data_IF_495980117000
#
_entry.id   IF_495980117000
#
_cell.length_a   1.000
_cell.length_b   1.000
_cell.length_c   1.000
_cell.angle_alpha   90.00
_cell.angle_beta   90.00
_cell.angle_gamma   90.00
#
_symmetry.space_group_name_H-M   'P 1'
#
loop_
_entity.id
_entity.type
_entity.pdbx_description
1 polymer ?
#
# COMPACT_ATOMS: atom_id res chain seq x y z
N UNK A 1 -15.17 25.40 -72.72
CA UNK A 1 -13.83 26.20 -71.50
C UNK A 1 -14.48 25.38 -70.85
N UNK A 2 -13.89 24.29 -70.10
CA UNK A 2 -14.63 23.76 -68.99
C UNK A 2 -13.04 22.44 -68.21
N UNK A 3 -12.22 23.55 -67.41
CA UNK A 3 -11.33 23.24 -66.83
C UNK A 3 -11.22 23.97 -65.39
N UNK A 4 -11.85 23.33 -64.92
CA UNK A 4 -11.40 23.26 -62.97
C UNK A 4 -12.23 23.19 -62.05
N UNK A 5 -12.30 21.44 -62.11
CA UNK A 5 -12.78 21.20 -61.04
C UNK A 5 -12.48 19.88 -60.71
N UNK A 6 -11.59 19.09 -61.23
CA UNK A 6 -10.76 18.07 -61.03
C UNK A 6 -9.47 18.64 -59.56
N UNK A 7 -8.75 19.47 -60.01
CA UNK A 7 -8.20 19.68 -58.91
C UNK A 7 -8.30 19.66 -57.53
N UNK A 8 -9.78 20.12 -56.99
CA UNK A 8 -10.23 20.27 -55.86
C UNK A 8 -10.49 19.04 -55.13
N UNK A 9 -11.45 18.08 -55.78
CA UNK A 9 -11.49 16.83 -55.77
C UNK A 9 -10.44 15.78 -55.57
N UNK A 10 -9.19 15.85 -55.72
CA UNK A 10 -8.01 15.44 -56.12
C UNK A 10 -7.42 16.00 -54.50
N UNK A 11 -7.13 17.08 -54.82
CA UNK A 11 -6.55 17.47 -52.80
C UNK A 11 -7.41 17.23 -51.96
N UNK A 12 -8.70 17.06 -51.79
CA UNK A 12 -8.94 16.53 -50.98
C UNK A 12 -9.11 14.84 -50.46
N UNK A 13 -8.97 13.90 -51.54
CA UNK A 13 -8.84 12.56 -51.79
C UNK A 13 -7.09 12.20 -50.81
N UNK A 14 -6.30 13.82 -51.04
CA UNK A 14 -4.59 13.23 -50.67
C UNK A 14 -4.72 13.79 -49.12
N UNK A 15 -5.40 14.87 -48.94
CA UNK A 15 -5.74 15.33 -47.07
C UNK A 15 -6.26 14.29 -46.71
N UNK A 16 -7.40 13.76 -47.02
CA UNK A 16 -7.88 12.25 -45.83
C UNK A 16 -6.82 11.33 -46.26
N UNK A 17 -6.04 10.97 -47.23
CA UNK A 17 -5.13 9.57 -46.69
C UNK A 17 -3.76 10.34 -46.08
N UNK A 18 -3.34 11.20 -46.03
CA UNK A 18 -2.35 11.62 -45.57
C UNK A 18 -3.49 12.15 -43.67
N UNK A 19 -3.87 12.56 -43.80
CA UNK A 19 -4.61 12.65 -42.95
C UNK A 19 -4.76 10.87 -41.58
N UNK A 20 -5.61 10.14 -42.34
CA UNK A 20 -5.39 8.79 -42.07
C UNK A 20 -4.07 7.96 -41.74
N UNK A 21 -3.17 8.38 -42.65
CA UNK A 21 -1.39 7.86 -42.27
C UNK A 21 -1.34 8.64 -41.11
N UNK A 22 -1.45 9.55 -40.55
CA UNK A 22 -0.84 10.49 -39.84
C UNK A 22 -2.15 10.07 -38.37
N UNK A 23 -2.74 9.62 -38.59
CA UNK A 23 -3.84 9.07 -37.10
C UNK A 23 -3.08 7.42 -37.19
N UNK A 24 -2.62 6.58 -38.15
CA UNK A 24 -2.22 5.50 -37.49
C UNK A 24 -0.91 5.47 -37.27
N UNK A 25 -0.35 6.54 -37.85
CA UNK A 25 1.34 6.63 -36.92
C UNK A 25 1.29 7.05 -34.92
N UNK A 26 0.31 8.09 -35.14
CA UNK A 26 0.01 9.02 -33.83
C UNK A 26 -0.88 7.22 -32.75
N UNK A 27 -1.73 6.79 -33.48
CA UNK A 27 -2.07 5.48 -32.68
C UNK A 27 -0.49 4.15 -32.60
N UNK A 28 -0.06 3.95 -33.59
CA UNK A 28 1.24 3.34 -33.49
C UNK A 28 2.12 3.69 -32.14
N UNK A 29 2.32 5.21 -31.93
CA UNK A 29 3.54 4.94 -31.50
C UNK A 29 2.81 4.85 -30.06
N UNK A 30 1.76 5.69 -29.87
CA UNK A 30 0.87 5.40 -28.40
C UNK A 30 0.90 4.11 -27.78
N UNK A 31 0.49 3.25 -29.01
CA UNK A 31 0.12 1.85 -28.43
C UNK A 31 2.06 1.33 -28.05
N UNK A 32 3.06 1.88 -28.75
CA UNK A 32 4.62 1.32 -28.49
C UNK A 32 4.91 2.03 -27.28
N UNK A 33 4.38 3.49 -26.81
CA UNK A 33 4.78 4.21 -25.46
C UNK A 33 3.83 3.43 -24.32
N UNK A 34 2.42 3.02 -24.04
CA UNK A 34 2.17 2.16 -23.63
C UNK A 34 2.99 0.70 -23.05
N UNK A 35 2.85 -0.09 -24.18
CA UNK A 35 3.32 -1.43 -23.91
C UNK A 35 5.12 -0.93 -23.41
N UNK A 36 6.29 -0.31 -23.63
CA UNK A 36 7.03 0.38 -23.71
C UNK A 36 7.02 1.04 -21.86
N UNK A 37 6.08 1.35 -21.33
CA UNK A 37 5.93 1.75 -20.25
C UNK A 37 5.65 0.90 -19.23
N UNK A 38 4.33 -0.23 -19.55
CA UNK A 38 4.28 -1.31 -18.97
C UNK A 38 5.16 -2.35 -19.05
N UNK A 39 6.30 -2.40 -19.78
CA UNK A 39 6.90 -3.68 -19.96
C UNK A 39 8.07 -3.01 -18.86
N UNK A 40 8.47 -1.66 -18.55
CA UNK A 40 9.63 -1.17 -17.84
C UNK A 40 9.18 -0.98 -16.25
N UNK A 41 7.77 -0.76 -16.25
CA UNK A 41 7.03 -1.56 -14.87
C UNK A 41 7.07 -2.28 -14.51
N UNK A 42 6.73 -3.17 -15.27
CA UNK A 42 6.57 -4.78 -14.85
C UNK A 42 8.09 -5.28 -14.63
N UNK A 43 9.24 -5.00 -15.22
CA UNK A 43 10.40 -5.23 -15.12
C UNK A 43 11.19 -4.24 -13.85
N UNK A 44 10.61 -3.48 -13.85
CA UNK A 44 11.34 -2.69 -12.28
C UNK A 44 10.24 -3.46 -10.84
N UNK A 45 9.25 -3.44 -11.43
CA UNK A 45 8.56 -5.24 -10.03
C UNK A 45 8.93 -6.55 -10.15
N UNK A 46 9.30 -7.09 -11.24
CA UNK A 46 9.86 -8.17 -11.36
C UNK A 46 10.73 -8.59 -10.65
N UNK A 47 12.27 -7.61 -10.23
CA UNK A 47 13.03 -7.77 -9.49
C UNK A 47 12.80 -7.69 -7.91
N UNK A 48 11.65 -7.10 -7.56
CA UNK A 48 11.35 -7.28 -6.33
C UNK A 48 10.79 -8.30 -5.60
N UNK A 49 10.41 -9.29 -6.35
CA UNK A 49 9.72 -10.59 -6.05
C UNK A 49 10.44 -11.82 -6.32
N UNK A 50 12.02 -11.48 -5.87
CA UNK A 50 12.63 -13.06 -6.13
C UNK A 50 12.63 -13.37 -4.58
N UNK A 51 11.60 -14.79 -4.78
CA UNK A 51 11.45 -15.72 -4.09
C UNK A 51 12.83 -16.47 -4.02
N UNK A 52 13.81 -16.37 -2.92
CA UNK A 52 14.86 -16.98 -2.88
C UNK A 52 14.75 -18.45 -2.44
N UNK A 53 15.43 -19.10 -2.98
CA UNK A 53 15.89 -20.17 -2.22
C UNK A 53 17.38 -20.66 -1.78
N UNK A 54 17.65 -20.76 -1.05
CA UNK A 54 19.16 -20.82 -0.44
C UNK A 54 19.01 -22.31 0.23
N UNK A 55 19.85 -22.74 -0.09
CA UNK A 55 19.98 -24.58 -0.27
C UNK A 55 18.71 -25.44 -0.13
N UNK A 56 17.80 -25.16 -1.18
CA UNK A 56 16.62 -25.47 -1.27
C UNK A 56 15.60 -25.42 -0.36
N UNK A 57 15.69 -24.42 0.52
CA UNK A 57 14.30 -23.51 1.55
C UNK A 57 14.04 -22.41 0.98
N UNK A 58 12.53 -22.90 -0.02
CA UNK A 58 11.72 -21.33 -0.13
C UNK A 58 11.63 -20.32 0.72
N UNK A 59 11.73 -19.35 0.55
CA UNK A 59 11.45 -18.54 1.47
C UNK A 59 10.21 -17.43 0.53
N UNK A 60 9.06 -17.20 0.49
CA UNK A 60 7.91 -16.70 0.09
C UNK A 60 8.09 -14.83 0.43
N UNK A 61 8.76 -14.12 -0.19
CA UNK A 61 8.65 -12.84 0.07
C UNK A 61 7.36 -12.22 0.26
N UNK A 62 5.97 -12.96 -0.16
CA UNK A 62 5.17 -12.55 0.10
C UNK A 62 3.62 -13.38 0.09
N UNK A 63 2.84 -13.36 0.65
CA UNK A 63 1.82 -14.36 0.76
C UNK A 63 1.27 -14.38 -0.66
N UNK A 64 0.68 -16.28 -0.73
CA UNK A 64 -0.02 -16.64 -1.44
C UNK A 64 -1.18 -16.18 -2.03
N UNK A 65 -1.48 -14.97 -2.10
CA UNK A 65 -2.65 -14.36 -2.46
C UNK A 65 -2.52 -13.05 -3.07
N UNK A 66 -3.33 -13.02 -4.32
CA UNK A 66 -3.81 -11.64 -4.64
C UNK A 66 -4.66 -10.79 -3.93
N UNK A 67 -4.17 -9.44 -3.64
CA UNK A 67 -5.00 -8.61 -3.13
C UNK A 67 -5.16 -7.40 -3.54
N UNK A 68 -6.56 -7.04 -3.51
CA UNK A 68 -7.63 -6.42 -4.19
C UNK A 68 -7.20 -5.07 -3.36
N UNK A 69 -7.19 -3.74 -4.13
CA UNK A 69 -7.14 -1.91 -3.86
C UNK A 69 -8.63 -2.34 -3.05
N UNK A 70 -8.05 -1.42 -1.78
CA UNK A 70 -9.82 -0.72 -1.51
C UNK A 70 -9.70 0.91 -1.10
N UNK A 71 -10.57 1.68 -1.50
CA UNK A 71 -10.94 2.95 -0.71
C UNK A 71 -10.78 2.77 0.68
N UNK A 72 -10.25 3.72 1.26
CA UNK A 72 -10.58 3.71 2.82
C UNK A 72 -10.38 5.53 3.46
N UNK A 73 -11.40 5.89 3.53
CA UNK A 73 -11.73 6.84 4.11
C UNK A 73 -11.40 7.05 5.59
N UNK A 74 -10.59 8.15 6.07
CA UNK A 74 -9.90 8.07 7.57
C UNK A 74 -10.99 9.33 8.22
N UNK A 75 -11.88 8.14 8.86
CA UNK A 75 -12.60 9.17 9.76
C UNK A 75 -12.12 9.59 11.13
N UNK A 76 -12.70 10.97 11.85
CA UNK A 76 -12.21 10.79 13.43
C UNK A 76 -13.18 9.90 14.26
N UNK A 77 -12.10 9.59 15.19
CA UNK A 77 -13.08 8.56 15.93
C UNK A 77 -12.58 8.04 17.08
N UNK A 78 -13.45 8.31 18.22
CA UNK A 78 -12.55 7.62 19.68
C UNK A 78 -12.31 6.13 19.58
N UNK A 79 -12.62 5.54 18.56
CA UNK A 79 -12.30 3.87 18.69
C UNK A 79 -11.09 4.29 18.84
N UNK A 80 -10.18 2.90 19.35
CA UNK A 80 -8.89 2.69 19.41
C UNK A 80 -7.92 4.05 20.06
N UNK A 81 -8.76 4.49 21.10
CA UNK A 81 -7.84 5.71 21.77
C UNK A 81 -6.83 4.87 22.75
N UNK A 82 -6.21 5.91 23.40
CA UNK A 82 -4.62 5.21 23.81
C UNK A 82 -5.19 4.31 25.05
N UNK A 83 -6.46 4.61 26.18
CA UNK A 83 -6.74 3.85 26.68
C UNK A 83 -7.37 2.26 26.56
N UNK A 84 -8.29 2.21 25.05
CA UNK A 84 -9.38 1.21 24.28
C UNK A 84 -8.40 -0.40 23.94
N UNK A 85 -7.93 -1.06 25.34
CA UNK A 85 -7.09 -1.91 24.93
C UNK A 85 -7.95 -3.13 24.07
N UNK A 86 -9.46 -3.19 24.56
CA UNK A 86 -10.10 -4.05 23.72
C UNK A 86 -10.24 -3.73 21.88
N UNK A 87 -10.52 -2.63 21.75
CA UNK A 87 -10.37 -1.97 20.31
C UNK A 87 -9.06 -2.54 19.88
N UNK A 88 -8.16 -1.99 20.77
CA UNK A 88 -6.26 -2.25 19.92
C UNK A 88 -6.17 -3.92 19.92
N UNK A 89 -6.80 -4.96 20.52
CA UNK A 89 -6.66 -6.04 20.65
C UNK A 89 -7.72 -6.71 19.23
N UNK A 90 -8.66 -5.76 19.02
CA UNK A 90 -9.49 -6.41 17.88
C UNK A 90 -9.12 -6.60 16.68
N UNK A 91 -7.80 -5.73 16.23
CA UNK A 91 -7.11 -5.50 15.44
C UNK A 91 -5.87 -6.70 15.25
N UNK A 92 -5.77 -7.24 15.65
CA UNK A 92 -5.00 -8.44 15.82
C UNK A 92 -5.85 -9.92 15.75
N UNK A 93 -5.51 -10.88 14.33
CA UNK A 93 -6.28 -11.68 13.88
C UNK A 93 -6.25 -13.12 14.98
N UNK A 94 -6.68 -13.68 15.11
CA UNK A 94 -6.03 -15.17 15.78
C UNK A 94 -5.06 -16.13 15.42
N UNK A 95 -3.90 -16.09 16.02
CA UNK A 95 -2.78 -16.33 15.52
C UNK A 95 -1.68 -15.46 15.50
N UNK A 96 -1.99 -14.41 15.86
CA UNK A 96 -1.18 -13.12 16.28
C UNK A 96 -0.86 -12.57 14.86
N UNK A 97 -1.27 -12.79 13.96
CA UNK A 97 -0.78 -12.30 12.55
C UNK A 97 0.35 -12.91 11.73
N UNK A 98 0.78 -14.40 12.49
CA UNK A 98 1.70 -15.15 12.05
C UNK A 98 0.85 -16.35 10.91
N UNK A 99 1.33 -16.78 9.64
CA UNK A 99 0.88 -17.74 9.07
C UNK A 99 2.35 -19.02 8.77
N UNK A 100 1.90 -20.17 8.40
CA UNK A 100 2.82 -21.18 7.79
C UNK A 100 2.38 -21.53 6.69
N UNK A 101 3.69 -21.66 5.97
CA UNK A 101 3.57 -21.35 4.88
C UNK A 101 4.88 -22.29 4.27
N UNK A 102 4.49 -23.53 2.85
CA UNK A 102 5.26 -24.36 2.47
C UNK A 102 5.17 -25.81 3.08
N UNK A 103 6.14 -26.57 2.20
CA UNK A 103 5.56 -28.21 3.05
C UNK A 103 5.95 -28.33 4.53
N UNK A 104 6.95 -27.38 4.82
CA UNK A 104 7.22 -27.68 5.97
C UNK A 104 6.61 -26.98 6.95
N UNK A 105 5.85 -26.41 6.91
CA UNK A 105 4.83 -25.27 7.78
C UNK A 105 5.82 -24.01 8.13
N UNK A 106 6.80 -23.55 7.63
CA UNK A 106 7.56 -22.80 8.21
C UNK A 106 6.89 -21.33 8.71
N UNK A 107 6.79 -20.97 9.75
CA UNK A 107 6.32 -19.63 10.34
C UNK A 107 6.92 -18.63 9.83
N UNK A 108 6.16 -17.34 9.39
CA UNK A 108 6.18 -15.43 9.23
C UNK A 108 5.02 -15.24 9.67
N UNK A 109 6.12 -13.81 9.99
CA UNK A 109 4.94 -12.87 10.79
C UNK A 109 4.59 -12.11 9.35
N UNK A 110 3.25 -11.64 9.20
CA UNK A 110 2.75 -10.77 8.08
C UNK A 110 3.01 -9.58 8.28
N UNK A 111 3.81 -8.88 7.96
CA UNK A 111 4.20 -7.18 8.03
C UNK A 111 3.56 -6.58 8.14
N UNK A 112 1.70 -6.39 7.81
CA UNK A 112 0.77 -5.82 8.26
C UNK A 112 0.46 -5.58 9.82
N UNK A 113 0.37 -6.99 10.36
CA UNK A 113 0.28 -7.21 11.55
C UNK A 113 1.61 -6.90 12.51
N UNK A 114 2.37 -7.14 11.97
CA UNK A 114 3.97 -6.23 12.70
C UNK A 114 3.84 -5.03 12.77
N UNK A 115 2.96 -4.08 12.25
CA UNK A 115 3.11 -3.09 12.08
C UNK A 115 2.11 -2.54 13.56
N UNK A 116 1.45 -3.22 13.43
CA UNK A 116 -0.20 -2.85 14.17
C UNK A 116 0.08 -2.93 15.32
N UNK A 117 1.46 -4.52 16.08
CA UNK A 117 2.35 -4.49 17.00
C UNK A 117 2.85 -3.75 17.36
N UNK A 118 3.63 -3.10 16.64
CA UNK A 118 4.36 -2.04 16.89
C UNK A 118 3.52 -0.78 17.09
N UNK A 119 2.68 -1.00 16.96
CA UNK A 119 2.29 0.45 17.10
C UNK A 119 1.51 0.52 18.48
N UNK A 120 0.59 -0.64 18.73
CA UNK A 120 0.24 -1.06 20.09
C UNK A 120 0.92 -0.90 21.15
N UNK A 121 2.40 -1.37 20.99
CA UNK A 121 3.28 -1.50 21.76
C UNK A 121 4.24 0.10 21.90
N UNK A 122 3.76 0.70 21.26
CA UNK A 122 4.32 2.61 21.17
C UNK A 122 3.00 2.90 21.91
N UNK A 123 1.80 2.68 22.04
CA UNK A 123 0.68 3.25 22.78
C UNK A 123 0.88 2.79 24.45
N UNK A 124 1.47 1.39 24.39
CA UNK A 124 2.09 1.51 26.17
C UNK A 124 2.76 1.55 26.35
N UNK A 125 3.89 1.38 25.86
CA UNK A 125 5.10 2.93 25.93
C UNK A 125 4.60 4.01 26.45
N UNK A 126 3.36 5.00 25.51
CA UNK A 126 3.13 6.35 25.51
C UNK A 126 2.31 6.14 27.33
N UNK A 127 2.18 5.03 27.52
CA UNK A 127 1.10 4.59 29.15
C UNK A 127 1.70 4.57 29.80
N UNK A 128 2.88 3.59 30.16
CA UNK A 128 3.74 3.27 30.97
C UNK A 128 4.89 4.18 31.40
N UNK A 129 5.10 4.55 33.00
CA UNK A 129 5.80 5.20 33.31
C UNK A 129 7.50 5.23 33.04
N UNK A 130 7.96 6.28 32.79
CA UNK A 130 9.58 5.69 32.50
C UNK A 130 10.36 5.09 33.73
N UNK A 131 10.11 5.67 35.11
CA UNK A 131 10.72 4.55 35.94
C UNK A 131 10.31 3.27 35.88
N UNK A 132 9.33 2.66 35.31
CA UNK A 132 9.12 1.44 35.04
C UNK A 132 9.29 0.56 33.62
N UNK A 133 9.69 1.06 33.08
CA UNK A 133 10.45 0.98 31.77
C UNK A 133 11.64 0.02 31.81
N UNK A 134 12.07 -1.05 31.60
CA UNK A 134 13.65 -1.54 31.68
C UNK A 134 14.08 -1.43 30.56
N UNK A 135 15.46 -1.51 30.36
CA UNK A 135 16.12 -1.08 29.13
C UNK A 135 15.99 -2.16 27.83
N UNK A 136 15.66 -3.20 28.19
CA UNK A 136 14.94 -4.18 26.89
C UNK A 136 13.63 -3.24 26.44
N UNK A 137 12.67 -3.22 27.38
CA UNK A 137 11.59 -2.07 26.73
C UNK A 137 11.77 -1.16 26.00
N UNK A 138 13.04 -0.68 26.65
CA UNK A 138 13.48 0.83 25.70
C UNK A 138 13.45 0.48 24.11
N UNK A 139 14.36 -0.27 24.69
CA UNK A 139 14.81 -0.92 22.73
C UNK A 139 14.09 -1.50 22.10
N UNK A 140 13.49 -1.80 22.42
CA UNK A 140 12.00 -2.76 21.66
C UNK A 140 11.23 -1.80 21.25
N UNK A 141 11.08 -0.86 22.22
CA UNK A 141 9.97 0.72 21.52
C UNK A 141 10.69 1.34 20.48
N UNK A 142 12.16 1.42 20.79
CA UNK A 142 12.95 2.46 19.54
C UNK A 142 13.22 1.44 18.40
N UNK A 143 13.00 -0.01 18.65
CA UNK A 143 12.87 -0.97 17.07
C UNK A 143 11.74 -0.58 16.65
N UNK A 144 10.72 -0.35 16.99
CA UNK A 144 9.37 -0.51 16.93
C UNK A 144 9.10 0.99 15.99
N UNK A 145 9.17 1.68 16.85
CA UNK A 145 9.23 3.30 16.47
C UNK A 145 10.35 3.20 14.87
N UNK A 146 11.32 2.97 14.60
CA UNK A 146 12.28 2.66 13.50
C UNK A 146 11.76 2.04 12.60
N UNK A 147 11.31 0.77 13.18
CA UNK A 147 10.22 -0.03 11.77
C UNK A 147 9.17 0.36 11.26
N UNK A 148 8.01 1.18 12.05
CA UNK A 148 7.19 2.20 11.74
C UNK A 148 7.47 2.84 10.31
N UNK A 149 8.70 4.35 10.63
CA UNK A 149 9.55 4.82 10.16
C UNK A 149 9.65 4.52 8.82
N UNK A 150 10.69 3.41 8.82
CA UNK A 150 10.73 2.47 7.43
C UNK A 150 9.73 1.93 6.72
N UNK A 151 8.50 1.76 7.52
CA UNK A 151 7.38 1.24 6.68
C UNK A 151 6.45 2.12 5.66
N UNK A 152 6.79 3.72 6.80
CA UNK A 152 5.74 4.61 6.64
C UNK A 152 6.62 5.18 4.66
N UNK A 153 8.14 5.13 4.90
CA UNK A 153 8.74 5.46 3.60
C UNK A 153 8.82 4.86 2.94
N UNK A 154 8.23 3.27 3.17
CA UNK A 154 8.12 2.50 2.26
C UNK A 154 6.71 2.36 1.03
N UNK A 155 5.82 2.67 2.26
CA UNK A 155 4.50 2.97 1.38
C UNK A 155 4.26 4.52 0.81
N UNK A 156 4.93 5.30 1.18
CA UNK A 156 4.83 7.07 0.65
C UNK A 156 4.12 6.96 0.05
N UNK A 157 3.13 7.32 0.80
CA UNK A 157 1.52 7.90 0.42
C UNK A 157 1.37 8.91 -0.26
N UNK A 158 1.13 9.88 -1.32
CA UNK A 158 0.68 10.92 -1.69
C UNK A 158 -0.77 11.32 -1.81
N UNK A 159 -1.20 10.94 -1.07
CA UNK A 159 -2.70 11.28 -1.02
C UNK A 159 -2.20 12.78 -0.43
N UNK A 160 -2.89 13.91 -1.19
CA UNK A 160 -3.08 15.14 -0.19
C UNK A 160 -4.01 15.85 0.63
N UNK A 161 -3.93 15.99 2.41
CA UNK A 161 -4.05 15.99 3.34
C UNK A 161 -4.80 17.34 2.96
N UNK A 162 -5.61 18.51 3.04
CA UNK A 162 -6.37 19.74 2.93
C UNK A 162 -5.75 20.20 4.80
N UNK A 163 -5.65 21.45 4.88
CA UNK A 163 -5.46 22.53 5.61
C UNK A 163 -6.71 22.66 6.34
N UNK A 164 -6.29 22.89 8.04
CA UNK A 164 -7.45 23.61 8.69
C UNK A 164 -6.58 24.75 9.25
N UNK A 165 -7.22 25.67 9.16
CA UNK A 165 -6.88 27.31 9.76
C UNK A 165 -6.91 26.96 11.33
N UNK A 166 -6.13 26.86 12.32
CA UNK A 166 -6.76 26.82 13.67
C UNK A 166 -6.13 27.75 14.72
N UNK A 167 -6.55 28.21 15.44
CA UNK A 167 -6.24 29.32 16.20
C UNK A 167 -5.54 28.60 17.27
N UNK A 168 -3.99 28.79 17.83
CA UNK A 168 -3.52 28.23 18.48
C UNK A 168 -3.53 28.85 20.29
N UNK A 169 -2.77 28.03 20.65
CA UNK A 169 -3.59 29.15 22.39
C UNK A 169 -2.73 30.33 22.83
N UNK A 170 -1.21 30.74 21.66
CA UNK A 170 -0.90 31.60 21.75
C UNK A 170 -1.36 32.93 20.98
N UNK A 171 -2.80 32.44 20.68
CA UNK A 171 -3.46 33.77 20.32
C UNK A 171 -3.11 33.62 18.15
N UNK A 172 -2.04 33.10 18.11
CA UNK A 172 -1.54 32.55 16.58
C UNK A 172 -2.54 32.20 15.55
N UNK A 173 -2.32 32.21 14.42
CA UNK A 173 -3.31 31.64 13.24
C UNK A 173 -2.47 30.56 12.72
N UNK A 174 -2.49 29.27 12.74
CA UNK A 174 -1.44 28.70 11.74
C UNK A 174 -2.63 27.14 10.81
N UNK A 175 -1.70 26.97 10.15
CA UNK A 175 -2.46 26.07 9.71
C UNK A 175 -1.51 24.64 9.87
N UNK A 176 -3.24 23.68 9.82
CA UNK A 176 -2.33 21.96 10.38
C UNK A 176 -2.87 21.19 9.36
N UNK A 177 -2.20 20.78 8.89
CA UNK A 177 -2.61 19.07 7.80
C UNK A 177 -3.98 18.77 8.82
N UNK A 178 -4.90 18.09 8.19
CA UNK A 178 -5.96 17.43 8.33
C UNK A 178 -6.66 16.48 7.38
N UNK A 179 -6.29 15.25 8.20
CA UNK A 179 -6.29 13.57 7.35
C UNK A 179 -7.88 13.21 6.97
N UNK A 180 -8.70 13.63 7.87
CA UNK A 180 -10.03 14.04 8.27
C UNK A 180 -10.64 14.09 6.91
N UNK A 181 -11.66 12.62 6.97
CA UNK A 181 -12.35 12.41 5.64
C UNK A 181 -11.65 12.33 4.60
N UNK A 182 -10.21 12.31 3.83
CA UNK A 182 -9.67 12.33 2.97
C UNK A 182 -9.45 10.65 2.33
N UNK A 183 -9.71 10.05 1.76
CA UNK A 183 -9.44 8.60 1.18
C UNK A 183 -8.45 8.17 0.30
N UNK A 184 -7.91 6.92 1.17
CA UNK A 184 -6.38 6.57 0.39
C UNK A 184 -6.55 5.50 -0.37
N UNK A 185 -5.98 5.25 -1.00
CA UNK A 185 -5.87 4.32 -1.75
C UNK A 185 -4.38 3.21 -1.05
N UNK A 186 -5.77 1.97 -0.67
CA UNK A 186 -4.67 0.67 0.05
C UNK A 186 -5.46 -0.32 -0.34
N UNK A 187 -4.66 -1.65 0.25
CA UNK A 187 -4.41 -3.14 0.10
C UNK A 187 -5.69 -3.26 0.61
N UNK A 188 -6.47 -4.32 0.65
CA UNK A 188 -7.37 -4.56 0.96
C UNK A 188 -7.40 -5.63 2.54
N UNK A 189 -7.39 -4.97 3.56
CA UNK A 189 -6.70 -5.63 4.60
C UNK A 189 -7.64 -7.26 5.30
N UNK A 190 -9.02 -7.01 4.53
CA UNK A 190 -10.08 -8.05 5.26
C UNK A 190 -9.92 -9.11 4.30
N UNK A 191 -8.80 -9.15 3.36
CA UNK A 191 -8.39 -9.92 2.34
C UNK A 191 -7.35 -10.81 2.95
N UNK A 192 -6.57 -9.83 3.58
CA UNK A 192 -5.54 -10.79 4.15
C UNK A 192 -5.91 -11.35 5.86
N UNK A 193 -6.29 -10.62 6.24
CA UNK A 193 -6.98 -11.10 7.52
C UNK A 193 -7.75 -12.07 7.49
N UNK A 194 -8.50 -12.68 6.52
CA UNK A 194 -9.13 -13.50 6.04
C UNK A 194 -8.24 -14.35 5.84
N UNK A 195 -7.45 -14.72 5.01
CA UNK A 195 -6.34 -15.65 4.60
C UNK A 195 -5.33 -15.98 5.90
N UNK A 196 -5.27 -15.35 6.86
CA UNK A 196 -4.58 -15.29 7.90
C UNK A 196 -4.89 -16.16 9.13
N UNK A 197 -6.18 -15.97 9.15
CA UNK A 197 -6.80 -17.01 9.99
C UNK A 197 -7.42 -18.23 9.97
N UNK A 198 -7.53 -18.01 8.49
CA UNK A 198 -7.56 -19.18 7.67
C UNK A 198 -6.52 -20.34 7.76
N UNK A 199 -5.26 -19.84 7.40
CA UNK A 199 -4.03 -20.26 7.77
C UNK A 199 -3.77 -21.16 8.96
N UNK A 200 -4.22 -20.32 10.09
CA UNK A 200 -3.83 -20.43 11.45
C UNK A 200 -4.75 -21.32 12.12
N UNK A 201 -6.09 -21.75 11.49
CA UNK A 201 -6.77 -22.39 12.25
C UNK A 201 -6.49 -23.80 11.17
N UNK A 202 -6.51 -23.67 10.30
CA UNK A 202 -6.00 -25.03 9.51
C UNK A 202 -4.96 -26.01 10.32
N UNK A 203 -3.90 -24.92 10.25
CA UNK A 203 -2.45 -25.40 11.09
C UNK A 203 -2.90 -26.24 12.50
N UNK A 204 -3.72 -25.57 13.31
CA UNK A 204 -4.20 -26.05 14.53
C UNK A 204 -5.31 -27.41 14.51
N UNK A 205 -6.15 -27.22 13.67
CA UNK A 205 -6.48 -28.52 13.17
C UNK A 205 -5.82 -29.82 12.91
N UNK A 206 -4.90 -29.30 12.45
CA UNK A 206 -3.37 -30.47 11.81
C UNK A 206 -2.43 -30.86 12.86
N UNK A 207 -2.26 -30.32 14.12
CA UNK A 207 -1.16 -30.50 14.88
C UNK A 207 -1.84 -30.92 16.44
#
# INVERSE_FOLDING_TARGET
MFYHNDDASRGRSLLLEYMALLILSILGMVQVMVKTHFAESNLALGNVQSDGSDNGTYYPSSLPLSVSQAAMEFSPTEKYALNASADWASLIPHGQGWVQLGKERQPFAVSMYHQLHCLNGLRVALRTPKTSRSPQFNSHTNHCFNYLRQLLLCKADTTLEPTKITQTGDGKVRAAASGDNVVHVCRNWVQIRRFVEENMRDYWRET
#
